data_IF_333961516188
#
_entry.id   IF_333961516188
#
_cell.length_a   1.000
_cell.length_b   1.000
_cell.length_c   1.000
_cell.angle_alpha   90.00
_cell.angle_beta   90.00
_cell.angle_gamma   90.00
#
_symmetry.space_group_name_H-M   'P 1'
#
loop_
_entity.id
_entity.type
_entity.pdbx_description
1 polymer ?
#
# COMPACT_ATOMS: atom_id res chain seq x y z
N UNK A 1 -15.20 -29.70 -4.33
CA UNK A 1 -14.92 -28.04 -3.95
C UNK A 1 -14.65 -27.26 -3.53
N UNK A 2 -15.71 -27.22 -2.42
CA UNK A 2 -15.96 -26.34 -1.04
C UNK A 2 -14.48 -26.07 -0.38
N UNK A 3 -13.77 -27.45 0.47
CA UNK A 3 -12.60 -27.13 0.81
C UNK A 3 -11.37 -26.59 -0.11
N UNK A 4 -11.38 -27.12 -1.37
CA UNK A 4 -10.46 -26.16 -2.17
C UNK A 4 -10.45 -24.69 -1.52
N UNK A 5 -11.38 -24.10 -1.94
CA UNK A 5 -12.27 -22.95 -2.05
C UNK A 5 -11.59 -22.26 -0.21
N UNK A 6 -11.58 -22.75 0.56
CA UNK A 6 -11.13 -22.83 2.06
C UNK A 6 -9.70 -23.00 2.48
N UNK A 7 -9.46 -23.89 1.54
CA UNK A 7 -7.64 -24.17 1.87
C UNK A 7 -7.26 -24.30 0.71
N UNK A 8 -5.83 -23.26 0.81
CA UNK A 8 -5.03 -23.16 -0.33
C UNK A 8 -4.95 -22.42 -1.15
N UNK A 9 -5.97 -22.25 -1.90
CA UNK A 9 -6.52 -21.49 -3.51
C UNK A 9 -7.10 -20.64 -2.89
N UNK A 10 -7.25 -19.48 -1.60
CA UNK A 10 -7.57 -18.57 -1.25
C UNK A 10 -6.11 -17.52 -0.85
N UNK A 11 -5.13 -18.48 -0.69
CA UNK A 11 -3.80 -17.73 -0.28
C UNK A 11 -3.44 -17.41 -2.04
N UNK A 12 -3.59 -18.51 -3.11
CA UNK A 12 -2.79 -18.24 -4.68
C UNK A 12 -3.84 -17.29 -5.15
N UNK A 13 -5.06 -16.81 -4.73
CA UNK A 13 -5.37 -15.64 -5.39
C UNK A 13 -5.05 -14.15 -5.29
N UNK A 14 -5.21 -14.11 -3.48
CA UNK A 14 -5.44 -13.31 -2.45
C UNK A 14 -3.89 -12.84 -2.24
N UNK A 15 -3.22 -13.67 -2.10
CA UNK A 15 -1.68 -13.67 -0.82
C UNK A 15 -0.69 -12.95 -1.75
N UNK A 16 -0.45 -12.65 -2.89
CA UNK A 16 0.51 -12.22 -4.34
C UNK A 16 -0.01 -10.75 -3.81
N UNK A 17 -1.02 -10.13 -3.90
CA UNK A 17 -1.16 -8.81 -3.71
C UNK A 17 -0.65 -8.09 -2.61
N UNK A 18 -1.38 -9.16 -1.13
CA UNK A 18 -0.36 -8.53 -0.36
C UNK A 18 0.95 -8.42 0.30
N UNK A 19 1.46 -9.72 -0.85
CA UNK A 19 3.05 -9.99 -0.41
C UNK A 19 3.66 -8.79 -1.57
N UNK A 20 2.68 -8.54 -2.44
CA UNK A 20 3.50 -7.25 -3.62
C UNK A 20 3.09 -5.92 -2.81
N UNK A 21 2.20 -5.83 -2.44
CA UNK A 21 2.07 -4.29 -1.15
C UNK A 21 2.77 -3.93 -0.59
N UNK A 22 2.98 -5.28 0.15
CA UNK A 22 3.85 -5.11 1.72
C UNK A 22 5.44 -4.74 0.90
N UNK A 23 5.74 -5.37 0.20
CA UNK A 23 7.41 -5.10 -0.61
C UNK A 23 7.17 -3.96 -0.88
N UNK A 24 6.26 -3.30 -1.46
CA UNK A 24 5.91 -1.57 -2.74
C UNK A 24 6.26 -0.71 -1.70
N UNK A 25 5.15 -1.07 -0.50
CA UNK A 25 5.23 0.26 0.86
C UNK A 25 6.20 -0.16 1.55
N UNK A 26 6.98 -0.91 2.03
CA UNK A 26 8.27 -1.05 3.08
C UNK A 26 9.00 -1.41 2.89
N UNK A 27 9.47 -1.97 1.64
CA UNK A 27 10.59 -2.90 1.46
C UNK A 27 11.97 -1.77 1.31
N UNK A 28 13.06 -2.14 1.52
CA UNK A 28 14.18 -1.14 1.36
C UNK A 28 14.16 0.54 2.60
N UNK A 29 13.02 0.28 3.20
CA UNK A 29 12.50 1.45 4.21
C UNK A 29 13.62 1.48 5.73
N UNK A 30 13.10 2.42 6.36
CA UNK A 30 14.29 2.29 7.45
C UNK A 30 12.95 1.57 8.62
N UNK A 31 13.88 0.69 9.58
CA UNK A 31 12.93 -0.17 10.52
C UNK A 31 13.33 0.34 11.92
N UNK A 32 12.21 -0.06 12.30
CA UNK A 32 12.69 0.26 14.29
C UNK A 32 12.24 1.97 13.90
N UNK A 33 11.72 2.90 13.52
CA UNK A 33 11.89 4.49 13.17
C UNK A 33 10.07 4.76 13.96
N UNK A 34 10.07 5.28 14.82
CA UNK A 34 8.83 5.99 15.02
C UNK A 34 8.05 7.11 13.43
N UNK A 35 9.04 7.99 13.15
CA UNK A 35 8.69 8.80 11.61
C UNK A 35 8.09 7.77 10.67
N UNK A 36 7.06 7.36 10.26
CA UNK A 36 6.12 6.67 9.33
C UNK A 36 6.71 7.09 7.53
N UNK A 37 7.11 8.53 7.66
CA UNK A 37 7.14 8.75 6.39
C UNK A 37 8.63 8.02 6.03
N UNK A 38 9.74 7.44 6.97
CA UNK A 38 10.69 6.65 6.97
C UNK A 38 10.56 5.42 6.42
N UNK A 39 9.63 5.16 7.35
CA UNK A 39 9.08 3.40 7.03
C UNK A 39 8.15 2.44 5.99
N UNK A 40 7.53 3.51 5.31
CA UNK A 40 6.56 3.24 4.56
C UNK A 40 6.25 4.49 3.19
N UNK A 41 5.74 4.04 2.50
CA UNK A 41 5.64 5.41 1.16
C UNK A 41 4.63 4.77 0.32
N UNK A 42 3.68 5.64 -0.08
CA UNK A 42 2.79 5.37 -1.37
C UNK A 42 3.27 5.65 -2.55
N UNK A 43 2.81 4.50 -3.14
CA UNK A 43 2.80 4.28 -4.59
C UNK A 43 1.80 4.64 -5.61
N UNK A 44 1.69 5.30 -6.22
CA UNK A 44 0.93 5.07 -7.46
C UNK A 44 0.52 4.11 -8.31
N UNK A 45 -0.47 3.25 -7.83
CA UNK A 45 -0.89 2.21 -8.16
C UNK A 45 -1.68 1.89 -9.43
N UNK A 46 -2.03 1.63 -10.30
CA UNK A 46 -2.90 1.29 -11.59
C UNK A 46 -4.36 1.24 -11.30
N UNK A 47 -5.50 1.44 -11.93
CA UNK A 47 -6.96 1.56 -11.22
C UNK A 47 -7.29 0.06 -10.70
N UNK A 48 -6.91 -1.37 -11.37
CA UNK A 48 -6.79 -2.60 -11.06
C UNK A 48 -6.65 -2.34 -9.73
N UNK A 49 -5.24 -2.60 -9.45
CA UNK A 49 -4.83 -2.40 -7.54
C UNK A 49 -5.21 -1.88 -6.66
N UNK A 50 -5.66 -0.32 -7.30
CA UNK A 50 -6.16 0.32 -6.42
C UNK A 50 -7.70 0.10 -6.10
N UNK A 51 -8.34 -0.56 -6.97
CA UNK A 51 -9.74 -1.00 -6.56
C UNK A 51 -9.76 -2.60 -5.49
N UNK A 52 -8.88 -3.71 -6.13
CA UNK A 52 -8.32 -4.68 -5.13
C UNK A 52 -7.85 -4.50 -3.39
N UNK A 53 -7.29 -3.43 -3.66
CA UNK A 53 -6.29 -2.97 -2.35
C UNK A 53 -7.03 -1.43 -1.69
N UNK A 54 -8.51 -1.22 -2.40
CA UNK A 54 -9.33 0.04 -1.63
C UNK A 54 -8.57 1.14 -1.24
N UNK A 55 -7.78 1.57 -2.04
CA UNK A 55 -6.65 2.81 -2.48
C UNK A 55 -6.45 2.95 -0.90
N UNK A 56 -5.63 1.61 -0.21
CA UNK A 56 -4.54 1.43 0.84
C UNK A 56 -3.02 1.59 -0.07
N UNK A 57 -2.89 1.97 -1.07
CA UNK A 57 -1.72 2.58 -2.23
C UNK A 57 -1.53 3.84 -1.70
N UNK A 58 -2.19 4.37 -0.64
CA UNK A 58 -1.95 5.37 0.11
C UNK A 58 -1.41 5.70 1.54
N UNK A 59 -0.54 4.52 1.69
CA UNK A 59 0.12 3.85 2.95
C UNK A 59 0.59 4.63 4.01
N UNK A 60 1.94 5.42 3.59
CA UNK A 60 2.23 6.38 4.66
C UNK A 60 0.85 7.38 5.32
N UNK A 61 0.34 7.81 4.25
CA UNK A 61 -1.30 8.40 5.09
C UNK A 61 -1.36 7.64 6.11
N UNK A 62 -2.15 6.14 5.34
CA UNK A 62 -2.99 5.21 6.56
C UNK A 62 -2.10 5.17 7.90
N UNK A 63 -0.50 4.49 7.65
CA UNK A 63 0.17 4.95 8.90
C UNK A 63 0.39 6.13 9.65
N UNK A 64 0.28 7.46 9.21
CA UNK A 64 -0.07 8.67 9.68
C UNK A 64 -1.56 9.21 10.46
N UNK A 65 -2.20 8.28 9.85
CA UNK A 65 -3.82 8.77 9.95
C UNK A 65 -4.53 7.71 9.90
N UNK A 66 -4.41 6.34 10.79
CA UNK A 66 -5.01 4.83 10.61
C UNK A 66 -7.16 4.92 10.48
N UNK A 67 -7.31 5.94 11.45
CA UNK A 67 -8.55 6.18 11.43
C UNK A 67 -9.52 6.42 10.76
N UNK A 68 -8.87 7.05 9.06
CA UNK A 68 -9.08 7.67 8.13
C UNK A 68 -9.87 6.47 7.15
N UNK A 69 -10.86 6.35 6.81
CA UNK A 69 -11.33 4.89 6.05
C UNK A 69 -10.52 5.22 4.83
N UNK A 70 -10.48 4.22 4.09
CA UNK A 70 -9.65 3.83 2.31
C UNK A 70 -10.65 4.77 2.11
N UNK A 71 -11.24 5.08 1.49
CA UNK A 71 -12.33 5.85 0.50
C UNK A 71 -11.65 6.92 0.88
N UNK A 72 -11.66 7.55 1.52
CA UNK A 72 -11.22 9.14 2.10
C UNK A 72 -9.56 9.81 1.85
N UNK A 73 -8.62 8.29 1.73
CA UNK A 73 -7.28 8.07 1.85
C UNK A 73 -6.78 9.22 0.41
N UNK A 74 -7.73 9.03 -0.89
CA UNK A 74 -6.92 10.39 -1.61
C UNK A 74 -7.48 11.86 -1.23
N UNK A 75 -8.31 11.76 -0.69
CA UNK A 75 -8.84 13.00 -0.25
C UNK A 75 -7.49 13.88 0.39
N UNK A 76 -7.57 12.38 1.53
CA UNK A 76 -5.71 12.92 2.50
C UNK A 76 -4.72 13.27 2.07
N UNK A 77 -4.50 12.69 0.81
CA UNK A 77 -3.02 12.35 0.41
C UNK A 77 -3.09 13.90 -0.35
N UNK A 78 -3.83 14.55 -1.05
CA UNK A 78 -4.11 15.90 -1.60
C UNK A 78 -3.79 16.73 -0.28
N UNK A 79 -4.74 16.78 1.11
CA UNK A 79 -4.74 17.58 1.97
C UNK A 79 -3.02 17.92 2.48
N UNK A 80 -2.16 16.43 2.76
CA UNK A 80 -1.13 16.57 3.16
C UNK A 80 0.04 16.38 2.29
N UNK A 81 -0.04 16.41 1.30
CA UNK A 81 0.76 15.78 0.19
C UNK A 81 2.31 16.74 0.31
N UNK A 82 2.04 17.58 0.88
CA UNK A 82 3.42 18.47 0.88
C UNK A 82 4.21 18.14 2.19
N UNK A 83 3.82 17.26 3.11
CA UNK A 83 4.54 16.68 4.32
C UNK A 83 4.90 15.82 3.61
N UNK A 84 4.82 15.03 3.00
CA UNK A 84 5.24 13.62 2.48
C UNK A 84 6.02 13.23 1.85
N UNK A 85 6.99 12.39 1.70
CA UNK A 85 7.69 11.92 0.87
C UNK A 85 7.17 11.61 -0.71
N UNK A 86 8.14 12.14 -1.53
CA UNK A 86 7.63 11.95 -3.24
C UNK A 86 7.10 11.12 -3.07
N UNK A 87 5.68 10.54 -3.75
CA UNK A 87 5.30 9.22 -4.04
C UNK A 87 6.04 8.05 -5.15
N UNK A 88 6.08 7.08 -4.73
CA UNK A 88 6.54 6.24 -6.13
C UNK A 88 5.89 6.61 -7.12
N UNK A 89 6.32 6.74 -8.33
CA UNK A 89 5.31 7.04 -9.60
C UNK A 89 4.33 5.97 -10.32
N UNK A 90 4.41 4.71 -9.95
CA UNK A 90 3.73 3.53 -10.58
C UNK A 90 4.71 1.86 -10.00
N UNK A 91 3.53 1.08 -9.92
CA UNK A 91 4.54 -0.47 -9.58
C UNK A 91 5.62 -1.03 -9.96
N UNK A 92 5.81 -0.33 -10.86
CA UNK A 92 7.03 -0.94 -11.81
C UNK A 92 8.38 0.16 -11.56
N UNK A 93 8.30 1.34 -10.83
CA UNK A 93 8.85 2.15 -11.01
C UNK A 93 9.37 1.38 -8.98
N UNK A 94 8.32 1.25 -8.28
CA UNK A 94 8.81 0.84 -7.08
C UNK A 94 9.68 -0.84 -6.83
N UNK A 95 9.52 -1.46 -8.03
CA UNK A 95 10.16 -2.90 -7.76
C UNK A 95 11.55 -2.36 -8.79
N UNK A 96 11.96 -1.49 -9.00
CA UNK A 96 13.60 -0.63 -9.46
C UNK A 96 14.45 -0.03 -8.95
N UNK A 97 13.73 0.55 -7.65
CA UNK A 97 14.31 1.13 -6.14
C UNK A 97 15.19 -0.02 -5.68
#
# INVERSE_FOLDING_TARGET
>A
FLPLMLVGLPRLYGAWHHVMTGLLQHGGLADNVIDHRLNSRTVYMNPISRFIYWNMNYHVEHHMFPMVPYHALPRLHELIKHDLPAPTPSILAGYRE
#
